data_IF_473289698319
#
_entry.id   IF_473289698319
#
_cell.length_a   1.000
_cell.length_b   1.000
_cell.length_c   1.000
_cell.angle_alpha   90.00
_cell.angle_beta   90.00
_cell.angle_gamma   90.00
#
_symmetry.space_group_name_H-M   'P 1'
#
loop_
_entity.id
_entity.type
_entity.pdbx_description
1 polymer ?
#
# COMPACT_ATOMS: atom_id res chain seq x y z
N UNK A 1 3.07 -32.32 -2.52
CA UNK A 1 2.14 -31.61 -2.12
C UNK A 1 2.53 -30.18 -2.23
N UNK A 2 2.17 -29.46 -3.15
CA UNK A 2 2.16 -28.07 -2.99
C UNK A 2 1.54 -27.61 -2.29
N UNK A 3 1.98 -26.76 -1.03
CA UNK A 3 1.69 -25.99 0.16
C UNK A 3 0.75 -24.52 -0.72
N UNK A 4 -0.61 -24.90 -0.57
CA UNK A 4 -1.84 -23.92 -0.72
C UNK A 4 -0.72 -22.53 -0.55
N UNK A 5 0.26 -21.95 -1.29
CA UNK A 5 0.38 -20.82 -0.74
C UNK A 5 -0.96 -19.72 -0.34
N UNK A 6 -1.16 -19.28 0.50
CA UNK A 6 -2.03 -18.42 1.32
C UNK A 6 -1.85 -17.56 0.47
N UNK A 7 -2.86 -17.13 0.08
CA UNK A 7 -3.70 -15.61 -0.87
C UNK A 7 -2.58 -14.42 0.20
N UNK A 8 -1.84 -13.19 -0.57
CA UNK A 8 -1.52 -12.58 0.22
C UNK A 8 -1.89 -11.11 -1.14
N UNK A 9 -2.56 -10.41 0.31
CA UNK A 9 -3.38 -9.35 -0.53
C UNK A 9 -2.46 -7.92 0.00
N UNK A 10 -2.03 -6.68 -0.92
CA UNK A 10 -1.51 -6.17 -0.51
C UNK A 10 -2.53 -4.74 -0.26
N UNK A 11 -2.16 -4.12 0.52
CA UNK A 11 -3.36 -3.12 0.72
C UNK A 11 -2.27 -1.71 0.19
N UNK A 12 -2.59 -0.76 -0.62
CA UNK A 12 -1.22 0.04 -0.77
C UNK A 12 -2.36 1.55 -0.94
N UNK A 13 -1.58 2.31 -0.04
CA UNK A 13 -2.08 3.58 0.05
C UNK A 13 -1.06 4.80 0.01
N UNK A 14 -1.30 5.69 0.01
CA UNK A 14 -0.42 7.44 -0.59
C UNK A 14 -1.16 7.93 0.98
N UNK A 15 0.22 8.97 0.95
CA UNK A 15 -0.04 10.24 2.32
C UNK A 15 0.43 11.12 1.41
N UNK A 16 -0.15 11.90 0.67
CA UNK A 16 0.48 12.77 -0.95
C UNK A 16 1.26 13.98 0.18
N UNK A 17 0.59 14.46 1.25
CA UNK A 17 1.30 15.35 2.45
C UNK A 17 3.07 14.97 2.32
N UNK A 18 2.98 13.65 2.82
CA UNK A 18 4.36 13.10 3.07
C UNK A 18 4.92 12.79 1.65
N UNK A 19 4.45 12.81 0.36
CA UNK A 19 5.50 12.27 -0.95
C UNK A 19 5.54 10.49 -0.59
N UNK A 20 4.65 9.84 0.27
CA UNK A 20 5.35 8.25 0.55
C UNK A 20 3.91 7.70 0.12
N UNK A 21 4.05 6.68 -0.59
CA UNK A 21 3.38 5.22 -0.48
C UNK A 21 4.02 4.21 0.89
N UNK A 22 2.44 3.51 1.56
CA UNK A 22 2.34 2.89 2.50
C UNK A 22 1.64 1.53 1.70
N UNK A 23 2.58 0.33 1.89
CA UNK A 23 1.90 -1.01 1.55
C UNK A 23 1.85 -2.04 2.22
N UNK A 24 0.48 -2.70 2.98
CA UNK A 24 0.57 -3.73 3.94
C UNK A 24 0.14 -4.93 3.47
N UNK A 25 0.97 -5.64 3.82
CA UNK A 25 0.71 -7.04 2.92
C UNK A 25 -0.24 -8.15 4.11
N UNK A 26 -1.00 -8.67 3.78
CA UNK A 26 -2.02 -9.17 4.45
C UNK A 26 -1.81 -11.02 4.25
N UNK A 27 -1.42 -11.79 4.81
CA UNK A 27 -1.39 -13.28 4.61
C UNK A 27 -2.61 -13.70 5.64
N UNK A 28 -4.55 -14.18 5.35
CA UNK A 28 -4.87 -15.30 6.28
C UNK A 28 -5.64 -14.21 7.20
N UNK A 29 -5.49 -12.76 6.92
CA UNK A 29 -5.84 -11.74 8.06
C UNK A 29 -4.82 -11.47 9.07
N UNK A 30 -3.72 -11.82 9.00
CA UNK A 30 -2.44 -11.32 9.89
C UNK A 30 -2.00 -10.22 8.72
N UNK A 31 -0.88 -9.42 9.43
CA UNK A 31 -0.21 -8.74 8.94
C UNK A 31 1.63 -9.37 8.55
N UNK A 32 1.53 -9.66 7.31
CA UNK A 32 2.97 -10.34 6.94
C UNK A 32 3.85 -9.21 6.87
N UNK A 33 3.92 -8.14 6.25
CA UNK A 33 4.81 -7.22 6.26
C UNK A 33 4.03 -5.41 6.38
N UNK A 34 4.55 -4.88 6.85
CA UNK A 34 4.25 -3.02 6.43
C UNK A 34 5.43 -3.13 5.46
N UNK A 35 5.53 -1.66 4.39
CA UNK A 35 6.91 -1.43 3.86
C UNK A 35 6.14 0.17 3.50
N UNK A 36 7.19 1.39 3.48
CA UNK A 36 7.06 2.54 2.83
C UNK A 36 7.80 2.76 2.09
N UNK A 37 8.10 4.16 1.47
CA UNK A 37 8.91 4.39 0.53
C UNK A 37 8.09 5.64 -0.28
N UNK A 38 9.29 6.34 -0.74
CA UNK A 38 9.12 7.30 -0.95
C UNK A 38 8.05 7.13 -2.81
N UNK A 39 6.89 7.93 -2.93
CA UNK A 39 6.25 8.02 -4.23
C UNK A 39 5.90 8.90 -4.12
N UNK A 40 5.54 9.78 -5.19
CA UNK A 40 4.69 11.19 -5.18
C UNK A 40 3.93 11.09 -6.60
N UNK A 41 4.47 10.07 -7.36
CA UNK A 41 3.70 9.34 -8.30
C UNK A 41 3.50 7.87 -8.60
N UNK A 42 2.40 7.19 -9.20
CA UNK A 42 2.21 6.25 -9.07
C UNK A 42 3.59 5.68 -10.07
N UNK A 43 4.14 6.04 -11.05
CA UNK A 43 5.54 6.06 -11.54
C UNK A 43 6.41 5.26 -10.65
N UNK A 44 6.98 6.06 -9.82
CA UNK A 44 7.89 6.28 -8.19
C UNK A 44 7.46 4.76 -7.97
N UNK A 45 6.17 4.50 -7.41
CA UNK A 45 5.54 3.40 -6.85
C UNK A 45 5.85 2.13 -7.45
N UNK A 46 5.67 2.38 -9.28
CA UNK A 46 5.82 0.96 -9.77
C UNK A 46 7.62 0.98 -9.53
N UNK A 47 8.40 1.99 -9.88
CA UNK A 47 9.56 1.21 -9.88
C UNK A 47 10.23 1.07 -8.36
N UNK A 48 9.49 1.32 -7.57
CA UNK A 48 10.05 1.02 -6.01
C UNK A 48 9.58 -0.66 -5.81
N UNK A 49 8.34 -1.09 -6.70
CA UNK A 49 7.83 -2.52 -6.39
C UNK A 49 8.65 -3.23 -7.32
N UNK A 50 8.98 -2.52 -8.76
CA UNK A 50 10.37 -3.65 -9.26
C UNK A 50 11.53 -3.67 -8.61
N UNK A 51 11.93 -2.76 -7.99
CA UNK A 51 13.09 -2.94 -7.19
C UNK A 51 13.11 -3.72 -6.12
N UNK A 52 11.76 -4.04 -5.23
CA UNK A 52 11.46 -4.72 -3.79
C UNK A 52 11.69 -6.24 -4.21
N UNK A 53 10.98 -6.55 -5.07
CA UNK A 53 10.48 -7.77 -5.49
C UNK A 53 9.40 -8.21 -4.83
N UNK A 54 8.49 -7.64 -3.75
CA UNK A 54 7.22 -7.79 -3.32
C UNK A 54 6.04 -8.52 -3.99
N UNK A 55 6.30 -7.81 -5.44
CA UNK A 55 5.11 -8.11 -6.75
C UNK A 55 5.33 -9.60 -6.97
N UNK A 56 5.96 -10.50 -6.79
CA UNK A 56 6.12 -11.46 -7.01
C UNK A 56 5.59 -12.65 -5.74
N UNK A 57 5.15 -11.88 -4.68
CA UNK A 57 4.19 -12.76 -3.67
C UNK A 57 3.15 -12.10 -3.16
N UNK A 58 2.26 -10.93 -3.98
CA UNK A 58 1.18 -10.34 -4.35
C UNK A 58 0.31 -10.95 -5.22
N UNK A 59 -1.15 -11.61 -4.63
CA UNK A 59 -1.73 -12.37 -5.81
C UNK A 59 -2.85 -11.04 -5.77
N UNK A 60 -3.26 -10.43 -5.00
CA UNK A 60 -4.55 -8.74 -5.14
C UNK A 60 -3.86 -7.87 -4.41
N UNK A 61 -4.47 -6.92 -4.88
CA UNK A 61 -4.60 -5.90 -3.81
C UNK A 61 -5.79 -5.11 -3.73
N UNK A 62 -5.62 -4.26 -2.88
CA UNK A 62 -6.71 -3.68 -2.67
C UNK A 62 -6.24 -2.10 -2.31
N UNK A 63 -7.01 -0.68 -2.87
CA UNK A 63 -6.41 0.73 -2.89
C UNK A 63 -7.05 1.85 -1.99
N UNK A 64 -6.26 2.56 -1.35
CA UNK A 64 -6.35 3.44 -0.41
C UNK A 64 -6.92 4.25 -1.23
N UNK A 65 -7.75 5.82 -0.14
CA UNK A 65 -8.29 6.79 -1.01
C UNK A 65 -6.89 7.48 -1.63
N UNK A 66 -5.40 7.77 -0.77
CA UNK A 66 -4.34 8.51 -1.15
C UNK A 66 -3.64 8.01 -2.48
N UNK A 67 -4.18 6.61 -2.31
CA UNK A 67 -2.97 6.45 -3.86
C UNK A 67 -4.14 6.53 -5.47
N UNK A 68 -5.28 6.46 -4.10
CA UNK A 68 -6.69 7.10 -6.10
C UNK A 68 -6.34 8.32 -6.49
N UNK A 69 -5.91 9.34 -5.48
CA UNK A 69 -6.04 10.89 -5.39
C UNK A 69 -4.17 10.74 -6.20
N UNK A 70 -3.16 9.63 -6.07
CA UNK A 70 -1.80 9.82 -7.08
C UNK A 70 -1.99 10.24 -8.01
N UNK A 71 -0.99 11.00 -8.94
CA UNK A 71 -1.04 11.13 -10.08
C UNK A 71 -0.52 9.40 -10.95
N UNK A 72 -1.60 9.68 -11.87
CA UNK A 72 -1.05 8.27 -12.58
C UNK A 72 -1.47 6.83 -12.05
N UNK A 73 -2.59 6.84 -11.20
CA UNK A 73 -2.83 6.02 -10.26
C UNK A 73 -3.47 4.76 -11.10
N UNK A 74 -3.93 5.18 -12.31
CA UNK A 74 -4.59 4.01 -13.68
C UNK A 74 -3.36 3.26 -13.75
N UNK A 75 -2.13 4.09 -13.94
CA UNK A 75 -0.84 3.50 -14.77
C UNK A 75 -0.56 2.38 -14.18
N UNK A 76 -0.65 2.43 -12.61
CA UNK A 76 -0.16 1.26 -11.55
C UNK A 76 -1.35 0.39 -11.72
N UNK A 77 -2.54 0.43 -11.39
CA UNK A 77 -3.54 -0.44 -11.55
C UNK A 77 -3.66 -1.30 -12.87
N UNK A 78 -3.38 -0.62 -14.39
CA UNK A 78 -3.14 -1.59 -15.34
C UNK A 78 -1.75 -2.31 -15.28
N UNK A 79 -0.60 -1.79 -15.25
CA UNK A 79 0.83 -2.00 -14.84
C UNK A 79 0.81 -3.96 -13.84
N UNK A 80 -0.10 -3.45 -12.57
CA UNK A 80 -0.52 -4.67 -11.82
C UNK A 80 -1.35 -5.52 -12.50
N UNK A 81 -2.67 -5.37 -13.33
CA UNK A 81 -3.52 -6.18 -14.24
C UNK A 81 -2.83 -7.10 -14.91
N UNK A 82 -1.76 -6.86 -15.64
CA UNK A 82 -0.86 -7.37 -16.57
C UNK A 82 -0.03 -7.89 -15.98
N UNK A 83 0.36 -7.96 -14.76
CA UNK A 83 1.38 -9.38 -13.62
C UNK A 83 -0.32 -9.97 -12.85
N UNK A 84 -1.16 -9.74 -13.51
CA UNK A 84 -2.10 -10.91 -12.84
C UNK A 84 -2.67 -10.58 -11.32
N UNK A 85 -2.41 -8.98 -10.79
CA UNK A 85 -2.67 -8.65 -9.37
C UNK A 85 -3.54 -7.78 -9.85
N UNK A 86 -4.79 -8.45 -9.23
CA UNK A 86 -6.16 -7.83 -9.49
C UNK A 86 -6.46 -7.18 -8.55
N UNK A 87 -7.51 -5.35 -8.74
CA UNK A 87 -7.57 -5.21 -7.28
C UNK A 87 -8.53 -5.94 -7.05
N UNK A 88 -8.67 -5.81 -5.60
CA UNK A 88 -10.22 -6.75 -4.85
C UNK A 88 -10.69 -6.14 -3.48
N UNK A 89 -11.57 -6.27 -2.91
CA UNK A 89 -12.26 -5.83 -1.79
C UNK A 89 -11.63 -6.09 -0.88
N UNK A 90 -10.56 -5.65 0.31
CA UNK A 90 -9.90 -5.74 1.40
C UNK A 90 -11.24 -6.80 2.48
N UNK A 91 -11.01 -7.79 3.34
CA UNK A 91 -11.78 -7.96 4.40
C UNK A 91 -12.02 -7.09 5.56
N UNK A 92 -13.12 -6.81 6.09
CA UNK A 92 -13.89 -5.51 7.05
C UNK A 92 -12.61 -5.62 8.25
N UNK A 93 -11.92 -6.54 8.39
CA UNK A 93 -11.11 -7.28 9.75
C UNK A 93 -9.77 -6.30 9.48
N UNK A 94 -9.24 -6.75 8.18
CA UNK A 94 -8.37 -6.48 7.18
C UNK A 94 -8.15 -4.61 7.11
N UNK A 95 -9.23 -4.16 6.42
CA UNK A 95 -9.58 -2.66 6.19
C UNK A 95 -9.41 -1.78 7.59
N UNK A 96 -10.16 -2.51 8.89
CA UNK A 96 -9.62 -1.68 9.98
C UNK A 96 -8.32 -1.59 10.72
N UNK A 97 -7.81 -2.77 10.32
CA UNK A 97 -6.36 -2.77 10.80
C UNK A 97 -5.23 -1.85 9.71
N UNK A 98 -5.64 -1.74 8.48
CA UNK A 98 -4.96 -0.69 7.46
C UNK A 98 -5.62 0.79 7.87
N UNK A 99 -6.77 1.26 7.72
CA UNK A 99 -7.34 2.49 8.23
C UNK A 99 -6.76 3.03 9.25
N UNK A 100 -6.82 2.24 10.64
CA UNK A 100 -5.70 2.38 11.81
C UNK A 100 -4.09 2.63 11.24
N UNK A 101 -3.16 1.89 10.85
CA UNK A 101 -1.85 2.17 10.70
C UNK A 101 -1.57 3.41 9.66
N UNK A 102 -2.71 3.78 8.95
CA UNK A 102 -2.85 4.84 7.88
C UNK A 102 -3.04 6.28 8.87
N UNK A 103 -4.15 5.96 9.64
CA UNK A 103 -4.74 7.40 10.55
C UNK A 103 -3.23 7.38 11.73
N UNK A 104 -3.20 6.14 12.27
CA UNK A 104 -1.73 6.36 13.06
C UNK A 104 -0.69 7.48 12.45
N UNK A 105 -0.36 7.23 11.10
CA UNK A 105 1.00 7.61 10.47
C UNK A 105 0.36 9.15 9.76
N UNK A 106 -0.46 9.39 9.15
CA UNK A 106 -1.36 10.57 9.04
C UNK A 106 -1.00 11.67 10.51
N UNK A 107 -1.14 10.94 11.74
CA UNK A 107 -1.21 12.09 12.82
C UNK A 107 -0.03 12.04 13.39
N UNK A 108 0.97 11.18 13.50
CA UNK A 108 2.60 11.10 13.54
C UNK A 108 2.93 12.22 12.79
N UNK A 109 2.67 12.22 11.64
CA UNK A 109 3.43 13.15 10.71
C UNK A 109 2.70 14.74 10.96
N UNK A 110 1.52 14.96 11.14
CA UNK A 110 0.95 16.60 11.68
C UNK A 110 1.71 16.94 13.00
N UNK A 111 1.64 15.78 13.91
CA UNK A 111 2.70 16.73 15.17
C UNK A 111 4.52 16.43 15.12
N UNK A 112 4.95 15.81 13.87
CA UNK A 112 6.66 15.98 13.35
C UNK A 112 6.05 17.57 12.36
N UNK A 113 5.60 17.95 11.82
CA UNK A 113 5.27 19.66 11.12
C UNK A 113 5.45 20.57 12.47
N UNK A 114 4.71 20.04 13.98
CA UNK A 114 4.61 20.73 14.60
C UNK A 114 5.19 20.89 16.12
N UNK A 115 7.08 21.33 15.26
CA UNK A 115 7.88 21.55 16.21
C UNK A 115 8.48 23.06 15.39
N UNK A 116 8.48 23.98 16.98
CA UNK A 116 8.51 25.27 16.69
C UNK A 116 7.75 26.58 16.81
N UNK A 117 6.70 25.87 17.90
CA UNK A 117 6.25 27.60 18.08
C UNK A 117 5.78 27.49 20.14
N UNK A 118 7.03 27.22 20.74
CA UNK A 118 7.12 27.37 22.10
C UNK A 118 7.91 28.39 22.19
#
# INVERSE_FOLDING_TARGET
MVAKREARIAYIDAIPGMGRAIIIIFRGGWIDTIASCEAKTAWELIEWLRRSGYIEEIKSFAAGEGLLALQGASDLEDWLAGRGILREQLPARNMRQASAIIEGLKEYQRSKIRPEEE
#
